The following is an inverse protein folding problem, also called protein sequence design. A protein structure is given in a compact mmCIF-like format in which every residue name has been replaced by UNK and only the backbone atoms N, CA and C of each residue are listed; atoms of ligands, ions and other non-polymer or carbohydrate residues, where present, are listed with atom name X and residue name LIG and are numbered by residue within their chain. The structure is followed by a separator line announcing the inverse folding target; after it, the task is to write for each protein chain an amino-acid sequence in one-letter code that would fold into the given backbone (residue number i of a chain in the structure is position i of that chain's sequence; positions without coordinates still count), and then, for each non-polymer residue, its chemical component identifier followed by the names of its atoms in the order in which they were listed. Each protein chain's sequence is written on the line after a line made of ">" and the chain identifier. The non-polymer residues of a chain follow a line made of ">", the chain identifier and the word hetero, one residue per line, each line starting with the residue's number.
data_IF_081495661846
#
_entry.id   IF_081495661846
#
_cell.length_a   1.000
_cell.length_b   1.000
_cell.length_c   1.000
_cell.angle_alpha   90.00
_cell.angle_beta   90.00
_cell.angle_gamma   90.00
#
_symmetry.space_group_name_H-M   'P 1'
#
loop_
_entity.id
_entity.type
_entity.pdbx_description
1 polymer ?
#
# COMPACT_ATOMS: atom_id res chain seq x y z
N UNK A 1 20.60 -7.05 -39.22
CA UNK A 1 21.35 -5.95 -38.37
C UNK A 1 21.14 -4.87 -38.33
N UNK A 2 20.78 -3.73 -37.29
CA UNK A 2 19.45 -4.15 -37.14
C UNK A 2 19.09 -3.30 -36.00
N UNK A 3 17.57 -2.54 -36.62
CA UNK A 3 17.12 -1.60 -36.32
C UNK A 3 16.14 -1.47 -35.30
N UNK A 4 15.65 -2.97 -34.91
CA UNK A 4 14.61 -3.30 -33.98
C UNK A 4 14.89 -3.90 -32.73
N UNK A 5 16.46 -4.10 -32.55
CA UNK A 5 16.93 -4.24 -31.57
C UNK A 5 16.80 -3.57 -29.83
N UNK A 6 16.85 -2.27 -30.67
CA UNK A 6 17.55 -1.04 -29.95
C UNK A 6 16.57 -0.15 -28.98
N UNK A 7 15.18 -1.08 -29.19
CA UNK A 7 14.04 -0.11 -28.08
C UNK A 7 13.59 -1.02 -26.83
N UNK A 8 14.97 -1.93 -26.82
CA UNK A 8 14.76 -2.89 -25.44
C UNK A 8 15.81 -2.74 -24.53
N UNK A 9 15.77 -1.73 -24.38
CA UNK A 9 16.97 -1.29 -22.82
C UNK A 9 16.21 -0.13 -21.86
N UNK A 10 15.78 -1.14 -21.08
CA UNK A 10 15.45 -0.80 -19.19
C UNK A 10 14.11 0.47 -19.12
N UNK A 11 13.35 -0.43 -19.26
CA UNK A 11 12.31 0.09 -18.00
C UNK A 11 12.26 -1.28 -17.05
N UNK A 12 13.95 -1.20 -16.11
CA UNK A 12 13.77 -1.76 -14.71
C UNK A 12 12.44 -1.39 -14.23
N UNK A 13 11.08 -2.36 -14.64
CA UNK A 13 10.35 -2.42 -14.00
C UNK A 13 10.55 -2.49 -12.55
N UNK A 14 10.33 -1.33 -11.45
CA UNK A 14 10.59 -1.03 -10.04
C UNK A 14 10.24 -2.69 -9.51
N UNK A 15 10.97 -4.06 -8.95
CA UNK A 15 10.36 -5.07 -8.71
C UNK A 15 9.99 -4.47 -6.94
N UNK A 16 8.82 -4.97 -6.72
CA UNK A 16 8.44 -4.92 -5.54
C UNK A 16 8.56 -5.88 -4.70
N UNK A 17 8.97 -7.09 -5.25
CA UNK A 17 9.27 -8.37 -4.78
C UNK A 17 7.75 -9.11 -4.57
N UNK A 18 7.48 -9.57 -2.98
CA UNK A 18 6.77 -10.40 -2.41
C UNK A 18 5.54 -9.14 -1.78
N UNK A 19 4.50 -9.52 -2.36
CA UNK A 19 3.28 -8.21 -2.27
C UNK A 19 2.23 -8.58 -1.57
N UNK A 20 1.69 -8.18 -0.78
CA UNK A 20 0.07 -8.35 -0.30
C UNK A 20 -0.85 -7.47 -0.57
N UNK A 21 -2.00 -7.44 -0.87
CA UNK A 21 -2.54 -6.60 -1.26
C UNK A 21 -4.17 -6.96 -0.94
N UNK A 22 -4.54 -6.03 -0.04
CA UNK A 22 -6.14 -5.94 0.42
C UNK A 22 -7.03 -5.04 -0.34
N UNK A 23 -7.33 -5.51 -1.21
CA UNK A 23 -8.72 -5.21 -2.25
C UNK A 23 -10.06 -5.66 -2.24
N UNK A 24 -11.33 -4.94 -2.23
CA UNK A 24 -12.49 -5.84 -3.00
C UNK A 24 -12.80 -5.87 -4.06
N UNK A 25 -12.77 -4.41 -4.70
CA UNK A 25 -12.90 -4.28 -6.41
C UNK A 25 -11.96 -5.24 -7.08
N UNK A 26 -12.58 -6.16 -7.78
CA UNK A 26 -12.18 -6.77 -8.64
C UNK A 26 -10.99 -6.22 -9.92
N UNK A 27 -11.94 -4.60 -10.10
CA UNK A 27 -11.29 -3.83 -11.24
C UNK A 27 -9.37 -3.16 -10.83
N UNK A 28 -9.71 -2.95 -9.57
CA UNK A 28 -8.74 -2.55 -8.99
C UNK A 28 -7.42 -3.46 -8.90
N UNK A 29 -8.21 -4.73 -8.22
CA UNK A 29 -7.28 -5.96 -8.24
C UNK A 29 -6.48 -6.24 -9.74
N UNK A 30 -7.31 -6.26 -10.85
CA UNK A 30 -6.76 -6.25 -12.23
C UNK A 30 -6.07 -5.45 -12.27
N UNK A 31 -6.51 -4.03 -12.05
CA UNK A 31 -4.82 -2.88 -12.08
C UNK A 31 -3.53 -3.25 -11.82
N UNK A 32 -3.64 -3.92 -10.19
CA UNK A 32 -2.82 -3.94 -9.31
C UNK A 32 -1.82 -5.00 -9.91
N UNK A 33 -2.66 -6.05 -10.15
CA UNK A 33 -1.79 -7.19 -11.22
C UNK A 33 -1.04 -7.17 -12.35
N UNK A 34 -1.71 -6.33 -13.09
CA UNK A 34 -1.23 -5.94 -14.62
C UNK A 34 -0.06 -4.83 -14.00
N UNK A 35 -0.49 -3.79 -12.71
CA UNK A 35 1.15 -3.04 -12.43
C UNK A 35 2.22 -4.06 -11.97
N UNK A 36 1.97 -4.47 -10.92
CA UNK A 36 2.65 -5.95 -10.53
C UNK A 36 3.53 -6.95 -11.37
N UNK A 37 3.18 -7.09 -12.66
CA UNK A 37 3.46 -7.84 -14.00
C UNK A 37 5.42 -8.26 -13.40
N UNK A 38 5.30 -9.40 -12.69
CA UNK A 38 6.98 -10.10 -12.72
C UNK A 38 7.31 -10.29 -11.07
N UNK A 39 6.69 -9.38 -10.06
CA UNK A 39 6.26 -9.31 -8.95
C UNK A 39 5.38 -10.90 -8.18
N UNK A 40 5.81 -10.97 -6.97
CA UNK A 40 4.18 -12.23 -6.54
C UNK A 40 3.78 -11.26 -5.62
N UNK A 41 2.20 -11.66 -6.14
CA UNK A 41 0.87 -10.99 -5.80
C UNK A 41 0.07 -11.56 -4.67
N UNK A 42 0.13 -11.56 -3.93
CA UNK A 42 -1.10 -12.36 -3.07
C UNK A 42 -1.80 -11.20 -2.49
N UNK A 43 -3.69 -11.59 -2.69
CA UNK A 43 -4.67 -10.78 -3.11
C UNK A 43 -5.96 -11.18 -2.24
N UNK A 44 -6.23 -10.54 -0.76
CA UNK A 44 -7.13 -10.89 -0.05
C UNK A 44 -8.48 -9.75 -0.33
N UNK A 45 -9.69 -9.96 0.16
CA UNK A 45 -10.71 -9.14 0.03
C UNK A 45 -11.37 -9.10 1.72
N UNK A 46 -10.67 -10.02 2.36
CA UNK A 46 -11.18 -10.51 3.54
C UNK A 46 -10.57 -10.61 5.05
N UNK A 47 -10.78 -9.95 6.10
CA UNK A 47 -10.29 -9.77 7.30
C UNK A 47 -8.95 -11.13 7.75
N UNK A 48 -10.19 -11.95 7.49
CA UNK A 48 -9.04 -13.28 8.28
C UNK A 48 -7.86 -14.17 7.49
N UNK A 49 -8.68 -13.64 5.82
CA UNK A 49 -7.91 -14.60 5.25
C UNK A 49 -6.37 -13.54 4.98
N UNK A 50 -6.57 -12.18 4.91
CA UNK A 50 -5.52 -10.90 5.11
C UNK A 50 -4.80 -11.70 6.67
N UNK A 51 -5.29 -11.52 7.21
CA UNK A 51 -4.64 -11.99 8.85
C UNK A 51 -3.78 -13.51 8.49
N UNK A 52 -4.21 -14.12 8.24
CA UNK A 52 -3.24 -15.76 7.75
C UNK A 52 -2.41 -15.41 7.11
N UNK A 53 -2.64 -15.25 5.77
CA UNK A 53 -1.45 -14.53 4.78
C UNK A 53 -0.08 -13.77 5.29
N UNK A 54 -0.41 -12.82 6.33
CA UNK A 54 0.50 -11.71 6.84
C UNK A 54 1.24 -12.46 8.02
N UNK A 55 0.74 -13.70 8.73
CA UNK A 55 0.92 -14.18 9.44
C UNK A 55 1.87 -15.34 9.03
N UNK A 56 1.78 -16.09 7.95
CA UNK A 56 2.48 -17.33 7.18
C UNK A 56 3.33 -16.95 6.03
N UNK A 57 3.15 -15.48 5.38
CA UNK A 57 4.13 -15.35 4.33
C UNK A 57 5.29 -14.18 4.93
N UNK A 58 6.00 -13.47 3.70
CA UNK A 58 6.40 -12.40 4.53
C UNK A 58 6.41 -11.33 3.30
N UNK A 59 6.44 -10.00 3.33
CA UNK A 59 6.01 -9.23 2.43
C UNK A 59 6.92 -8.13 2.18
N UNK A 60 7.79 -7.50 1.43
CA UNK A 60 8.69 -6.63 0.88
C UNK A 60 7.67 -5.19 0.87
N UNK A 61 5.89 -4.89 0.46
CA UNK A 61 5.20 -4.02 0.30
C UNK A 61 3.64 -4.69 0.65
N UNK A 62 3.06 -3.99 1.00
CA UNK A 62 1.14 -4.30 1.45
C UNK A 62 0.80 -3.16 1.08
N UNK A 63 -0.36 -3.46 0.40
CA UNK A 63 -1.50 -2.24 -0.14
C UNK A 63 -2.56 -2.80 0.60
N UNK A 64 -3.39 -1.94 1.38
CA UNK A 64 -4.13 -2.05 2.20
C UNK A 64 -5.30 -1.05 1.69
N UNK A 65 -6.71 -0.91 1.20
CA UNK A 65 -8.22 -0.12 0.78
C UNK A 65 -8.44 -0.51 2.45
N UNK A 66 -9.04 1.04 2.41
CA UNK A 66 -10.16 0.90 3.94
C UNK A 66 -11.54 0.38 3.87
N UNK A 67 -12.03 0.34 2.73
CA UNK A 67 -13.49 0.16 2.43
C UNK A 67 -13.35 -0.97 1.89
N UNK A 68 -13.83 -2.42 1.97
CA UNK A 68 -14.40 -3.94 1.89
C UNK A 68 -15.18 -4.24 1.67
N UNK A 69 -16.57 -3.90 1.89
CA UNK A 69 -17.40 -4.18 1.40
C UNK A 69 -18.36 -3.04 1.27
N UNK A 70 -19.87 -3.34 -0.03
CA UNK A 70 -20.60 -2.04 -0.43
C UNK A 70 -20.90 -1.29 0.40
N UNK A 71 -21.53 -1.73 1.74
CA UNK A 71 -21.79 -0.95 2.92
C UNK A 71 -20.71 0.03 3.47
N UNK A 72 -19.82 -0.19 3.36
CA UNK A 72 -18.50 0.88 3.92
C UNK A 72 -18.69 1.74 3.19
N UNK A 73 -19.21 2.00 2.07
CA UNK A 73 -19.03 3.12 0.79
C UNK A 73 -19.69 4.07 1.09
N UNK A 74 -19.47 5.58 1.72
CA UNK A 74 -20.80 6.36 2.09
C UNK A 74 -21.23 6.48 4.02
N UNK A 75 -20.35 5.39 4.40
CA UNK A 75 -20.97 5.27 5.58
C UNK A 75 -21.21 6.34 6.63
N UNK A 76 -21.68 6.54 7.32
CA UNK A 76 -21.75 7.37 8.24
C UNK A 76 -21.00 7.03 9.67
N UNK A 77 -21.20 5.63 10.12
CA UNK A 77 -20.50 5.54 10.97
C UNK A 77 -19.54 4.47 11.18
N UNK A 78 -18.24 4.46 11.95
CA UNK A 78 -17.34 3.65 11.54
C UNK A 78 -17.42 1.88 11.96
N UNK A 79 -16.73 1.30 10.84
CA UNK A 79 -16.52 -0.32 11.05
C UNK A 79 -15.62 -0.37 11.59
N UNK A 80 -14.91 -0.50 12.20
CA UNK A 80 -13.33 -0.70 12.38
C UNK A 80 -12.84 -2.86 12.60
N UNK A 81 -14.07 -3.52 12.28
CA UNK A 81 -13.55 -4.59 12.48
C UNK A 81 -13.38 -5.49 10.91
N UNK A 82 -14.84 -4.87 10.07
CA UNK A 82 -14.79 -5.25 8.88
C UNK A 82 -14.21 -4.51 7.18
N UNK A 83 -13.29 -4.00 8.13
CA UNK A 83 -12.21 -2.84 7.00
C UNK A 83 -10.93 -3.04 6.93
N UNK A 84 -10.37 -2.51 6.34
CA UNK A 84 -9.10 -2.28 6.23
C UNK A 84 -7.93 -1.63 7.50
N UNK A 85 -9.36 -1.07 8.32
CA UNK A 85 -8.67 -0.49 9.71
C UNK A 85 -8.30 -1.58 10.67
N UNK A 86 -9.17 -3.10 10.07
CA UNK A 86 -8.83 -4.09 11.11
C UNK A 86 -7.18 -4.19 11.42
N UNK A 87 -7.22 -4.23 9.49
CA UNK A 87 -5.63 -5.26 9.02
C UNK A 87 -4.08 -3.99 9.74
N UNK A 88 -4.99 -2.58 9.76
CA UNK A 88 -3.92 -1.77 10.33
C UNK A 88 -3.68 -2.18 11.96
N UNK A 89 -4.99 -1.58 12.18
CA UNK A 89 -4.42 -2.43 13.71
C UNK A 89 -3.90 -3.66 14.35
N UNK A 90 -4.60 -4.63 13.89
CA UNK A 90 -3.79 -5.96 13.61
C UNK A 90 -2.30 -6.09 13.47
N UNK A 91 -1.27 -5.36 12.28
CA UNK A 91 -0.37 -4.72 12.35
C UNK A 91 0.49 -4.03 13.34
N UNK A 92 -0.31 -2.78 13.48
CA UNK A 92 0.07 -2.32 14.64
C UNK A 92 0.46 -2.40 16.02
N UNK A 93 -0.41 -3.68 16.25
CA UNK A 93 -0.51 -4.53 17.86
C UNK A 93 0.53 -5.67 17.38
N UNK A 94 1.40 -5.90 16.34
CA UNK A 94 2.59 -6.81 16.29
C UNK A 94 3.39 -5.90 15.48
N UNK A 95 4.38 -5.48 16.08
CA UNK A 95 4.85 -4.15 15.23
C UNK A 95 6.57 -5.44 14.54
N UNK A 96 6.80 -6.80 15.13
CA UNK A 96 7.65 -7.69 14.60
C UNK A 96 7.16 -8.19 13.34
N UNK A 97 5.69 -8.18 13.86
CA UNK A 97 5.23 -8.65 12.12
C UNK A 97 5.09 -7.70 10.92
N UNK A 98 5.91 -8.25 10.07
CA UNK A 98 6.15 -7.61 8.68
C UNK A 98 6.68 -6.80 8.83
N UNK A 99 7.72 -6.90 9.65
CA UNK A 99 8.58 -5.41 10.17
C UNK A 99 8.87 -4.48 8.86
N UNK A 100 9.74 -5.41 8.08
CA UNK A 100 10.67 -4.58 7.20
C UNK A 100 9.75 -4.06 6.02
N UNK A 101 8.22 -4.71 5.74
CA UNK A 101 7.38 -4.41 4.64
C UNK A 101 7.14 -2.78 5.04
N UNK A 102 6.98 -1.86 3.87
CA UNK A 102 6.31 -0.91 3.41
C UNK A 102 5.15 -0.87 3.50
N UNK A 103 4.21 0.21 3.88
CA UNK A 103 3.01 -0.24 3.79
C UNK A 103 2.42 1.28 3.00
N UNK A 104 1.45 0.86 1.92
CA UNK A 104 0.86 2.31 1.93
C UNK A 104 -0.77 1.45 1.68
N UNK A 105 -1.36 2.69 1.80
CA UNK A 105 -2.94 2.89 2.57
C UNK A 105 -3.49 3.42 0.58
N UNK A 106 -4.59 2.60 0.07
CA UNK A 106 -4.92 3.53 -1.10
C UNK A 106 -6.11 3.64 -1.54
N UNK A 107 -6.75 4.09 -0.23
CA UNK A 107 -8.82 3.91 -0.11
C UNK A 107 -8.87 5.39 -1.05
N UNK A 108 -10.10 5.39 -1.13
CA UNK A 108 -10.66 7.00 -1.74
C UNK A 108 -11.58 7.58 -0.20
N UNK A 109 -11.78 6.53 0.54
CA UNK A 109 -12.03 7.09 1.70
C UNK A 109 -11.39 7.78 2.67
N UNK A 110 -11.05 8.99 2.64
CA UNK A 110 -9.41 10.08 2.89
C UNK A 110 -9.43 9.80 4.45
N UNK A 111 -11.19 9.57 4.81
CA UNK A 111 -11.10 9.79 6.72
C UNK A 111 -10.47 8.28 7.01
N UNK A 112 -11.16 7.26 6.29
CA UNK A 112 -10.51 6.07 7.22
C UNK A 112 -9.48 5.94 6.90
N UNK A 113 -8.64 5.92 5.56
CA UNK A 113 -7.22 5.99 4.80
C UNK A 113 -6.08 6.87 6.06
N UNK A 114 -6.80 7.84 6.55
CA UNK A 114 -6.07 8.84 7.74
C UNK A 114 -5.78 8.07 9.02
N UNK A 115 -6.77 7.13 9.53
CA UNK A 115 -7.25 6.71 10.54
C UNK A 115 -6.09 5.20 10.34
N UNK A 116 -6.22 4.64 9.54
CA UNK A 116 -5.24 3.64 9.33
C UNK A 116 -3.80 3.60 9.52
N UNK A 117 -3.12 5.06 8.69
CA UNK A 117 -2.13 5.33 8.81
C UNK A 117 -1.43 5.92 9.71
N UNK A 118 -2.42 6.77 10.75
CA UNK A 118 -2.37 6.75 11.83
C UNK A 118 -2.13 6.16 12.99
N UNK A 119 -2.97 5.01 12.75
CA UNK A 119 -2.72 3.70 13.84
C UNK A 119 -1.25 2.62 13.53
N UNK A 120 -1.10 2.79 12.53
CA UNK A 120 0.18 2.01 12.04
C UNK A 120 1.34 3.05 12.22
N UNK A 121 1.20 4.26 11.96
CA UNK A 121 2.66 5.46 12.19
C UNK A 121 2.57 5.26 13.65
N UNK A 122 1.66 5.56 14.60
CA UNK A 122 1.72 5.30 16.22
C UNK A 122 2.58 4.31 16.35
N UNK A 123 2.89 3.07 16.13
CA UNK A 123 3.08 1.45 16.45
C UNK A 123 4.68 1.76 15.54
N UNK A 124 5.10 2.88 14.99
CA UNK A 124 6.44 2.66 14.39
C UNK A 124 6.32 2.02 13.23
N UNK A 125 5.31 1.79 12.61
CA UNK A 125 5.52 1.11 10.72
C UNK A 125 5.96 2.50 10.41
N UNK A 126 6.65 2.25 8.89
CA UNK A 126 6.34 2.67 7.48
C UNK A 126 5.00 3.14 6.65
N UNK A 127 4.54 3.66 7.20
CA UNK A 127 2.92 4.09 6.60
C UNK A 127 2.52 5.27 5.67
N UNK A 128 2.15 4.96 4.56
CA UNK A 128 2.02 6.22 3.54
C UNK A 128 0.54 6.16 2.97
N UNK A 129 -0.11 7.46 2.89
CA UNK A 129 -1.41 7.38 2.28
C UNK A 129 -1.36 7.84 1.08
N UNK A 130 -1.67 7.44 0.17
CA UNK A 130 -2.11 7.12 -1.40
C UNK A 130 -3.01 7.02 -2.08
N UNK A 131 -4.28 7.93 -2.55
CA UNK A 131 -5.29 8.01 -3.23
C UNK A 131 -5.50 7.03 -4.70
N UNK A 132 -6.18 6.12 -5.08
CA UNK A 132 -6.20 5.21 -5.71
C UNK A 132 -5.88 5.72 -6.83
N UNK A 133 -6.79 7.08 -7.66
CA UNK A 133 -6.50 7.76 -8.64
C UNK A 133 -5.56 8.27 -8.60
N UNK A 134 -4.85 8.39 -7.95
CA UNK A 134 -2.82 9.31 -8.02
C UNK A 134 -2.32 7.49 -8.25
N UNK A 135 -2.62 6.83 -7.81
CA UNK A 135 -2.47 5.29 -8.28
C UNK A 135 -2.73 5.18 -9.95
N UNK A 136 -3.74 5.43 -10.07
CA UNK A 136 -4.23 5.08 -11.85
C UNK A 136 -3.73 6.30 -12.70
N UNK A 137 -3.81 7.45 -12.37
CA UNK A 137 -3.51 8.38 -13.37
C UNK A 137 -2.34 8.53 -13.55
N UNK A 138 -1.00 7.31 -12.81
CA UNK A 138 -0.17 7.99 -12.92
C UNK A 138 0.92 6.96 -13.14
N UNK A 139 1.50 6.54 -13.58
CA UNK A 139 2.55 5.30 -13.98
C UNK A 139 3.87 5.49 -13.00
N UNK A 140 3.47 6.63 -12.23
CA UNK A 140 4.27 6.76 -10.81
C UNK A 140 4.28 5.82 -9.42
N UNK A 141 4.62 5.04 -9.63
CA UNK A 141 5.29 4.43 -7.99
C UNK A 141 6.82 5.41 -8.00
N UNK A 142 6.58 6.68 -7.21
CA UNK A 142 7.93 7.32 -7.08
C UNK A 142 9.05 6.82 -7.04
N UNK A 143 9.69 6.93 -8.15
CA UNK A 143 11.30 6.42 -7.61
C UNK A 143 12.10 6.63 -6.59
N UNK A 144 11.94 7.02 -5.31
CA UNK A 144 12.35 7.72 -4.43
C UNK A 144 11.95 7.47 -2.85
N UNK A 145 11.31 6.27 -2.64
CA UNK A 145 10.82 6.19 -1.62
C UNK A 145 11.90 4.98 -0.90
N UNK A 146 12.62 4.70 -1.85
CA UNK A 146 13.57 3.38 -0.92
C UNK A 146 15.24 4.51 -0.47
N UNK A 147 15.42 4.31 0.23
CA UNK A 147 16.68 4.59 1.01
C UNK A 147 17.26 5.93 1.15
N UNK A 148 17.18 6.29 2.45
CA UNK A 148 17.93 7.36 3.11
C UNK A 148 17.51 8.80 2.57
N UNK A 149 16.99 9.81 3.12
CA UNK A 149 17.23 11.18 3.65
C UNK A 149 16.28 11.79 4.57
N UNK A 150 17.50 12.41 5.78
CA UNK A 150 16.81 13.60 6.68
C UNK A 150 16.21 14.72 6.19
N UNK A 151 15.08 14.84 6.22
CA UNK A 151 14.13 16.01 5.65
C UNK A 151 15.27 17.01 7.12
N UNK A 152 16.22 17.89 7.25
CA UNK A 152 16.45 19.15 7.71
C UNK A 152 15.17 20.02 7.99
N UNK A 153 14.72 20.76 8.92
CA UNK A 153 13.80 21.63 8.92
C UNK A 153 14.48 22.94 8.14
N UNK A 154 13.54 23.41 7.58
CA UNK A 154 13.76 24.83 7.30
C UNK A 154 14.71 26.34 8.19
N UNK A 155 16.01 26.54 7.79
CA UNK A 155 16.35 27.59 8.63
C UNK A 155 15.50 28.73 8.85
N UNK A 156 14.83 29.27 10.08
CA UNK A 156 14.24 30.25 9.88
C UNK A 156 14.88 31.35 10.09
N UNK A 157 14.99 32.58 8.72
CA UNK A 157 15.41 33.55 8.47
C UNK A 157 15.00 34.75 9.68
N UNK A 158 16.26 35.46 10.18
CA UNK A 158 15.99 36.21 11.50
C UNK A 158 15.74 37.43 10.97
N UNK A 159 14.72 38.34 11.85
CA UNK A 159 14.70 39.75 11.75
C UNK A 159 15.18 40.48 12.67
#
# INVERSE_FOLDING_TARGET
>A
MDSYELHSTITEQIRFGEIFLLEDDERRCEWFAKRFKGDELDVSCEVEQAKELLQTRTYDSIFLDHDLMPEHYGATESDDERTGYAIAAFLASRPDLQRAATIMVHSFNADGAMRMVEELRSAGRQAEYIPFHFLEDHDLMPEHYGATGRSEPPAVAGG
#
